data_IF_862295001400
#
_entry.id   IF_862295001400
#
_cell.length_a   1.000
_cell.length_b   1.000
_cell.length_c   1.000
_cell.angle_alpha   90.00
_cell.angle_beta   90.00
_cell.angle_gamma   90.00
#
_symmetry.space_group_name_H-M   'P 1'
#
loop_
_entity.id
_entity.type
_entity.pdbx_description
1 polymer ?
#
# COMPACT_ATOMS: atom_id res chain seq x y z
N UNK A 1 -24.78 -25.02 -11.74
CA UNK A 1 -23.02 -24.91 -11.93
C UNK A 1 -22.81 -25.17 -9.31
N UNK A 2 -21.38 -25.16 -9.48
CA UNK A 2 -21.47 -25.35 -7.81
C UNK A 2 -21.31 -23.79 -7.37
N UNK A 3 -21.75 -23.62 -6.55
CA UNK A 3 -21.73 -22.05 -5.45
C UNK A 3 -20.10 -22.62 -5.55
N UNK A 4 -19.17 -21.31 -5.44
CA UNK A 4 -18.10 -20.73 -4.73
C UNK A 4 -17.73 -19.52 -4.65
N UNK A 5 -17.01 -19.82 -3.54
CA UNK A 5 -16.36 -17.91 -2.84
C UNK A 5 -15.37 -17.57 -3.35
N UNK A 6 -14.70 -16.53 -3.45
CA UNK A 6 -13.58 -15.69 -3.57
C UNK A 6 -12.75 -15.25 -2.73
N UNK A 7 -11.38 -14.96 -2.79
CA UNK A 7 -11.11 -13.50 -1.87
C UNK A 7 -10.32 -13.00 -1.96
N UNK A 8 -10.50 -11.72 -2.55
CA UNK A 8 -9.70 -10.78 -2.95
C UNK A 8 -8.88 -9.95 -1.87
N UNK A 9 -7.30 -10.12 -1.77
CA UNK A 9 -6.53 -10.24 -1.07
C UNK A 9 -5.71 -8.64 -1.63
N UNK A 10 -5.87 -7.39 -1.19
CA UNK A 10 -5.11 -6.37 -1.04
C UNK A 10 -3.75 -6.66 0.04
N UNK A 11 -2.72 -6.74 -0.76
CA UNK A 11 -1.50 -7.13 -0.05
C UNK A 11 -0.67 -5.74 0.69
N UNK A 12 -1.27 -5.01 0.14
CA UNK A 12 -1.20 -2.96 0.40
C UNK A 12 -1.81 -3.10 1.62
N UNK A 13 -3.04 -2.92 1.74
CA UNK A 13 -3.66 -2.51 2.81
C UNK A 13 -3.26 -3.42 4.32
N UNK A 14 -3.60 -4.97 3.40
CA UNK A 14 -3.04 -6.05 4.64
C UNK A 14 -1.87 -5.97 5.62
N UNK A 15 -0.56 -5.74 4.46
CA UNK A 15 0.37 -5.61 5.33
C UNK A 15 0.79 -4.10 6.21
N UNK A 16 -0.08 -3.06 5.78
CA UNK A 16 0.17 -1.60 6.17
C UNK A 16 -0.61 -1.91 7.87
N UNK A 17 -1.86 -2.68 7.63
CA UNK A 17 -2.72 -2.40 8.47
C UNK A 17 -2.32 -3.34 10.30
N UNK A 18 -1.42 -5.03 9.79
CA UNK A 18 -0.67 -5.21 10.56
C UNK A 18 0.44 -4.66 10.59
N UNK A 19 1.04 -4.35 10.33
CA UNK A 19 2.52 -3.33 10.50
C UNK A 19 2.03 -2.44 11.73
N UNK A 20 0.75 -1.45 11.69
CA UNK A 20 0.32 -0.41 12.61
C UNK A 20 0.11 -1.42 13.63
N UNK A 21 -0.59 -2.53 13.74
CA UNK A 21 -0.98 -3.08 14.75
C UNK A 21 0.15 -3.34 15.63
N UNK A 22 1.13 -4.17 15.04
CA UNK A 22 2.40 -4.55 15.70
C UNK A 22 3.65 -3.56 15.87
N UNK A 23 3.58 -2.79 15.13
CA UNK A 23 4.74 -1.83 15.43
C UNK A 23 4.73 -0.26 15.35
N UNK A 24 2.89 -0.14 15.14
CA UNK A 24 2.46 1.51 15.76
C UNK A 24 2.90 2.14 14.78
N UNK A 25 3.02 1.65 13.02
CA UNK A 25 3.28 2.98 12.03
C UNK A 25 3.04 1.81 10.27
N UNK A 26 2.61 2.60 9.65
CA UNK A 26 1.79 1.32 8.33
C UNK A 26 3.10 1.24 7.83
N UNK A 27 4.42 1.22 8.04
CA UNK A 27 5.33 0.99 7.23
C UNK A 27 5.88 -0.38 7.21
N UNK A 28 4.86 -1.01 5.67
CA UNK A 28 5.13 -2.64 6.07
C UNK A 28 6.16 -3.62 5.75
N UNK A 29 7.77 -2.89 5.38
CA UNK A 29 8.98 -3.71 6.11
C UNK A 29 8.95 -3.65 7.41
N UNK A 30 8.51 -3.41 8.48
CA UNK A 30 8.39 -3.57 9.59
C UNK A 30 7.61 -4.69 9.85
N UNK A 31 7.26 -5.70 9.28
CA UNK A 31 6.64 -6.70 9.77
C UNK A 31 7.19 -8.05 8.40
N UNK A 32 7.56 -8.99 9.08
CA UNK A 32 7.51 -10.45 8.07
C UNK A 32 6.19 -11.19 8.32
N UNK A 33 5.62 -11.67 7.20
CA UNK A 33 4.78 -12.17 6.49
C UNK A 33 5.10 -13.96 6.59
N UNK A 34 4.52 -14.91 7.58
CA UNK A 34 4.47 -16.50 6.81
C UNK A 34 2.84 -16.58 6.10
N UNK A 35 3.52 -16.40 4.53
CA UNK A 35 2.44 -16.08 3.64
C UNK A 35 1.64 -17.82 3.35
N UNK A 36 2.47 -19.01 3.58
CA UNK A 36 1.50 -20.02 3.41
C UNK A 36 0.64 -20.41 4.62
N UNK A 37 1.24 -20.16 5.78
CA UNK A 37 0.30 -20.18 6.61
C UNK A 37 -1.11 -18.91 7.23
N UNK A 38 -0.67 -17.53 6.52
CA UNK A 38 -1.86 -16.46 6.77
C UNK A 38 -2.68 -17.24 5.66
N UNK A 39 -2.73 -17.22 3.71
CA UNK A 39 -3.54 -18.02 3.32
C UNK A 39 -4.05 -18.88 3.55
N UNK A 40 -3.27 -19.83 4.30
CA UNK A 40 -4.07 -21.14 4.62
C UNK A 40 -4.85 -21.08 5.94
N UNK A 41 -4.77 -20.23 6.59
CA UNK A 41 -5.87 -19.64 7.76
C UNK A 41 -6.77 -18.82 6.87
N UNK A 42 -6.45 -18.30 5.87
CA UNK A 42 -7.97 -17.05 5.61
C UNK A 42 -8.67 -17.77 4.60
N UNK A 43 -7.89 -19.08 3.86
CA UNK A 43 -9.24 -20.04 3.22
C UNK A 43 -10.08 -20.78 4.14
N UNK A 44 -8.98 -21.06 5.24
CA UNK A 44 -10.22 -21.85 6.36
C UNK A 44 -11.07 -21.02 6.79
N UNK A 45 -11.10 -19.60 6.78
CA UNK A 45 -11.98 -18.19 7.83
C UNK A 45 -12.48 -18.06 6.86
N UNK A 46 -12.35 -18.06 5.03
CA UNK A 46 -13.63 -17.89 4.09
C UNK A 46 -14.47 -19.08 3.55
N UNK A 47 -14.05 -19.88 3.57
CA UNK A 47 -14.79 -21.26 3.36
C UNK A 47 -15.57 -21.91 5.03
N UNK A 48 -15.09 -21.31 6.18
CA UNK A 48 -16.23 -21.51 7.16
C UNK A 48 -16.89 -20.40 7.18
N UNK A 49 -17.09 -19.46 7.15
CA UNK A 49 -18.05 -18.22 7.30
C UNK A 49 -19.08 -18.12 5.89
N UNK A 50 -18.43 -18.21 4.71
CA UNK A 50 -19.20 -18.49 3.64
C UNK A 50 -20.45 -19.59 3.43
N UNK A 51 -19.54 -21.12 4.06
CA UNK A 51 -19.90 -22.73 3.71
C UNK A 51 -19.89 -23.02 2.59
N UNK A 52 -19.03 -22.16 1.69
CA UNK A 52 -18.64 -22.42 -0.10
C UNK A 52 -17.56 -22.79 0.77
N UNK A 53 -16.86 -23.85 -0.81
CA UNK A 53 -15.74 -23.83 -1.15
C UNK A 53 -15.01 -22.99 -1.96
N UNK A 54 -13.93 -22.48 -1.86
CA UNK A 54 -13.11 -21.15 -2.07
C UNK A 54 -12.79 -21.69 -3.71
N UNK A 55 -13.15 -20.78 -4.41
CA UNK A 55 -12.45 -20.93 -5.90
C UNK A 55 -10.71 -20.56 -5.93
N UNK A 56 -10.98 -19.48 -5.88
CA UNK A 56 -9.70 -19.08 -5.52
C UNK A 56 -9.32 -17.48 -4.67
N UNK A 57 -7.95 -17.40 -4.03
CA UNK A 57 -6.98 -16.58 -3.23
C UNK A 57 -6.72 -15.17 -4.60
N UNK A 58 -7.30 -14.33 -4.73
CA UNK A 58 -6.64 -13.67 -5.65
C UNK A 58 -5.71 -12.40 -4.93
N UNK A 59 -4.51 -12.34 -4.75
CA UNK A 59 -3.55 -11.40 -4.38
C UNK A 59 -2.67 -10.41 -4.81
N UNK A 60 -3.60 -9.25 -4.48
CA UNK A 60 -3.23 -8.29 -5.27
C UNK A 60 -1.88 -7.06 -4.35
N UNK A 61 -1.13 -7.13 -5.51
CA UNK A 61 0.21 -6.55 -4.73
C UNK A 61 0.98 -5.11 -5.70
N UNK A 62 1.86 -4.45 -5.56
CA UNK A 62 2.37 -3.59 -6.80
C UNK A 62 3.51 -4.40 -6.96
N UNK A 63 3.91 -4.43 -8.13
CA UNK A 63 5.11 -5.22 -8.66
C UNK A 63 5.61 -3.77 -9.31
N UNK A 64 7.44 -4.36 -8.59
CA UNK A 64 8.57 -3.08 -9.86
C UNK A 64 8.01 -3.35 -11.37
N UNK A 65 8.00 -2.34 -12.09
CA UNK A 65 7.88 -3.00 -13.97
C UNK A 65 6.98 -4.25 -13.95
N UNK A 66 6.21 -4.64 -13.24
CA UNK A 66 5.37 -5.92 -13.18
C UNK A 66 6.36 -7.14 -13.23
N UNK A 67 7.44 -7.13 -12.43
CA UNK A 67 8.41 -8.42 -12.15
C UNK A 67 8.07 -8.78 -10.33
N UNK A 68 7.89 -9.92 -10.31
CA UNK A 68 7.59 -10.20 -9.02
C UNK A 68 9.06 -10.24 -8.02
N UNK A 69 8.91 -9.65 -7.16
CA UNK A 69 9.83 -10.00 -6.05
C UNK A 69 9.93 -11.79 -5.18
N UNK A 70 11.22 -11.48 -4.40
CA UNK A 70 11.05 -13.21 -3.73
C UNK A 70 9.58 -13.33 -2.87
N UNK A 71 9.04 -12.49 -2.49
CA UNK A 71 7.82 -12.59 -1.40
C UNK A 71 6.68 -12.74 -2.22
N UNK A 72 6.80 -11.87 -3.75
CA UNK A 72 6.05 -11.97 -4.24
C UNK A 72 5.63 -13.53 -4.97
N UNK A 73 6.67 -13.96 -5.58
CA UNK A 73 6.94 -15.23 -6.09
C UNK A 73 6.58 -16.30 -5.07
N UNK A 74 7.27 -16.52 -3.63
CA UNK A 74 6.46 -16.91 -2.80
C UNK A 74 5.43 -17.30 -3.04
N UNK A 75 4.58 -16.12 -2.70
CA UNK A 75 3.09 -16.14 -2.63
C UNK A 75 2.00 -16.77 -3.65
N UNK A 76 2.79 -16.15 -5.13
CA UNK A 76 2.36 -16.60 -6.44
C UNK A 76 2.32 -18.16 -6.32
N UNK A 77 3.09 -18.93 -5.84
CA UNK A 77 3.75 -20.27 -5.35
C UNK A 77 2.40 -21.09 -4.95
N UNK A 78 2.05 -20.57 -4.17
CA UNK A 78 1.01 -20.89 -2.97
C UNK A 78 -0.17 -21.49 -3.70
N UNK A 79 -1.06 -22.86 -3.32
CA UNK A 79 -1.83 -23.31 -3.71
C UNK A 79 -3.17 -22.63 -3.43
N UNK A 80 -4.40 -22.55 -4.86
CA UNK A 80 -5.26 -21.91 -4.38
C UNK A 80 -4.90 -20.44 -4.76
N UNK A 81 -4.00 -20.10 -4.91
CA UNK A 81 -3.32 -18.57 -5.00
C UNK A 81 -3.58 -17.77 -7.00
N UNK A 82 -3.75 -16.84 -6.89
CA UNK A 82 -3.25 -15.97 -8.41
C UNK A 82 -2.75 -14.69 -7.52
N UNK A 83 -1.52 -14.61 -7.88
CA UNK A 83 -1.14 -13.20 -8.28
C UNK A 83 -1.04 -12.16 -8.96
N UNK A 84 -1.88 -11.20 -8.78
CA UNK A 84 -2.04 -10.16 -9.78
C UNK A 84 -1.61 -8.54 -9.07
N UNK A 85 -0.53 -8.88 -10.07
CA UNK A 85 0.73 -7.05 -10.16
C UNK A 85 0.07 -6.09 -10.54
N UNK A 86 -0.07 -4.62 -9.84
CA UNK A 86 -0.02 -3.54 -10.37
C UNK A 86 0.89 -2.95 -11.62
N UNK A 87 0.71 -2.22 -11.93
CA UNK A 87 2.19 -1.77 -12.59
C UNK A 87 1.89 -0.26 -11.62
N UNK A 88 3.64 -0.02 -11.31
CA UNK A 88 4.41 0.77 -10.71
C UNK A 88 4.19 2.32 -11.92
N UNK A 89 3.95 3.25 -11.72
CA UNK A 89 4.23 4.63 -12.75
C UNK A 89 5.74 4.66 -12.60
N UNK A 90 5.80 5.82 -13.66
CA UNK A 90 7.04 6.37 -14.13
C UNK A 90 7.35 6.85 -13.03
N UNK A 91 7.27 7.36 -12.43
CA UNK A 91 7.70 8.63 -10.28
C UNK A 91 7.55 7.19 -9.19
N UNK A 92 7.42 6.21 -9.38
CA UNK A 92 7.30 5.37 -8.10
C UNK A 92 6.16 5.05 -7.51
N UNK A 93 5.01 5.71 -8.30
CA UNK A 93 3.45 5.69 -7.88
C UNK A 93 2.84 4.19 -8.05
N UNK A 94 2.39 3.28 -7.09
CA UNK A 94 1.68 2.40 -7.09
C UNK A 94 0.21 2.46 -7.68
N UNK A 95 0.16 2.81 -8.77
CA UNK A 95 -1.24 3.48 -9.15
C UNK A 95 -1.92 1.97 -9.47
N UNK A 96 -3.21 1.51 -9.71
CA UNK A 96 -3.46 0.56 -10.02
C UNK A 96 -4.12 -0.74 -9.63
N UNK A 97 -3.33 -1.03 -8.53
CA UNK A 97 -3.76 -2.13 -7.87
C UNK A 97 -5.40 -1.80 -7.58
N UNK A 98 -5.97 -1.00 -7.14
CA UNK A 98 -7.26 -0.90 -6.81
C UNK A 98 -8.31 -1.37 -8.34
N UNK A 99 -7.65 -0.37 -9.20
CA UNK A 99 -8.57 -0.29 -10.01
C UNK A 99 -8.95 -1.84 -10.68
N UNK A 100 -7.32 -2.86 -10.61
CA UNK A 100 -7.47 -4.31 -10.86
C UNK A 100 -8.13 -4.86 -10.28
N UNK A 101 -8.59 -4.29 -8.57
CA UNK A 101 -9.13 -5.54 -7.76
C UNK A 101 -10.53 -5.52 -8.41
N UNK A 102 -11.14 -4.01 -8.85
CA UNK A 102 -12.59 -3.57 -9.12
C UNK A 102 -12.51 -4.21 -10.39
N UNK A 103 -11.93 -4.23 -11.62
CA UNK A 103 -11.91 -4.98 -12.86
C UNK A 103 -12.48 -6.73 -12.18
N UNK A 104 -11.27 -6.77 -11.71
CA UNK A 104 -11.49 -8.71 -11.84
C UNK A 104 -12.75 -9.15 -10.81
N UNK A 105 -13.09 -8.19 -9.70
CA UNK A 105 -14.52 -8.19 -8.77
C UNK A 105 -15.62 -8.30 -9.99
N UNK A 106 -15.47 -7.57 -10.81
CA UNK A 106 -16.90 -7.15 -11.44
C UNK A 106 -16.98 -8.20 -12.61
N UNK A 107 -15.52 -8.73 -13.17
CA UNK A 107 -15.45 -9.94 -14.10
C UNK A 107 -15.90 -10.92 -13.26
N UNK A 108 -15.44 -11.51 -12.08
CA UNK A 108 -15.89 -12.51 -11.33
C UNK A 108 -17.79 -12.49 -11.29
N UNK A 109 -17.98 -11.38 -11.18
CA UNK A 109 -19.64 -11.32 -10.39
C UNK A 109 -20.51 -11.54 -12.12
N UNK A 110 -19.83 -10.48 -13.11
CA UNK A 110 -20.51 -11.05 -14.60
C UNK A 110 -20.39 -12.06 -15.61
N UNK A 111 -19.21 -12.93 -14.70
CA UNK A 111 -19.23 -14.61 -15.28
C UNK A 111 -19.74 -15.57 -14.66
N UNK A 112 -20.96 -14.85 -13.50
CA UNK A 112 -21.39 -16.25 -12.61
C UNK A 112 -20.31 -17.08 -12.06
N UNK A 113 -19.23 -16.91 -11.87
CA UNK A 113 -18.33 -17.55 -11.11
C UNK A 113 -17.74 -17.96 -9.91
N UNK A 114 -18.50 -16.49 -9.26
CA UNK A 114 -18.75 -17.05 -7.28
C UNK A 114 -20.23 -16.06 -7.29
N UNK A 115 -20.61 -17.00 -5.81
CA UNK A 115 -22.00 -16.42 -5.60
C UNK A 115 -21.40 -15.35 -3.91
N UNK A 116 -20.34 -15.74 -3.17
CA UNK A 116 -19.89 -14.83 -2.46
C UNK A 116 -18.14 -13.99 -3.10
N UNK A 117 -17.95 -13.06 -2.59
CA UNK A 117 -16.99 -12.37 -2.42
C UNK A 117 -16.27 -11.93 -1.09
N UNK A 118 -15.34 -12.16 -0.85
CA UNK A 118 -14.41 -11.17 0.37
C UNK A 118 -13.57 -10.43 -0.03
N UNK A 119 -13.39 -9.28 0.11
CA UNK A 119 -12.95 -8.02 0.34
C UNK A 119 -11.75 -8.11 0.90
N UNK A 120 -10.62 -8.12 1.01
CA UNK A 120 -9.62 -8.12 2.34
C UNK A 120 -9.29 -5.95 1.44
N UNK A 121 -9.85 -5.25 2.09
CA UNK A 121 -9.40 -4.16 1.46
C UNK A 121 -10.15 -3.08 2.84
N UNK A 122 -9.35 -1.76 2.48
CA UNK A 122 -10.08 -0.83 3.53
C UNK A 122 -10.64 0.73 2.80
N UNK A 123 -10.08 0.19 1.40
CA UNK A 123 -10.18 1.43 0.25
C UNK A 123 -11.67 1.73 -0.16
N UNK A 124 -11.49 3.27 -0.53
CA UNK A 124 -12.90 3.59 -0.76
C UNK A 124 -12.95 3.52 -2.36
N UNK A 125 -11.94 3.47 -3.36
CA UNK A 125 -11.94 3.43 -4.37
C UNK A 125 -12.65 2.06 -4.87
N UNK A 126 -12.55 1.17 -4.26
CA UNK A 126 -13.69 0.18 -4.77
C UNK A 126 -14.63 0.03 -4.32
N UNK A 127 -15.57 1.02 -3.57
CA UNK A 127 -16.88 0.97 -4.04
C UNK A 127 -17.92 0.99 -4.96
N UNK A 128 -17.56 1.44 -5.88
CA UNK A 128 -18.51 1.26 -7.14
C UNK A 128 -18.16 0.01 -7.71
N UNK A 129 -17.29 -0.56 -7.47
CA UNK A 129 -17.13 -2.60 -7.83
C UNK A 129 -17.61 -3.51 -7.33
N UNK A 130 -17.92 -2.72 -5.72
CA UNK A 130 -18.87 -3.45 -4.64
C UNK A 130 -19.69 -3.54 -5.35
N UNK A 131 -20.53 -2.42 -5.69
CA UNK A 131 -22.16 -1.76 -6.00
C UNK A 131 -22.40 -2.58 -7.11
N UNK A 132 -20.84 -2.78 -7.95
CA UNK A 132 -21.65 -3.43 -9.36
C UNK A 132 -21.57 -4.90 -9.13
N UNK A 133 -20.95 -5.62 -8.45
CA UNK A 133 -20.78 -6.87 -8.05
C UNK A 133 -22.44 -7.38 -7.56
N UNK A 134 -22.60 -6.46 -6.42
CA UNK A 134 -24.12 -6.57 -5.94
C UNK A 134 -25.01 -6.27 -7.03
N UNK A 135 -25.14 -5.91 -8.27
CA UNK A 135 -26.06 -5.57 -9.09
C UNK A 135 -26.22 -6.94 -10.13
N UNK A 136 -24.57 -7.96 -9.75
CA UNK A 136 -24.73 -8.98 -10.63
C UNK A 136 -25.57 -10.13 -9.64
N UNK A 137 -25.79 -9.77 -8.42
CA UNK A 137 -26.45 -11.01 -7.51
C UNK A 137 -25.64 -11.68 -6.68
N UNK A 138 -24.23 -11.29 -6.98
CA UNK A 138 -22.74 -11.11 -5.81
C UNK A 138 -22.92 -10.48 -4.44
N UNK A 139 -22.84 -12.04 -3.41
CA UNK A 139 -22.36 -11.04 -1.97
C UNK A 139 -21.34 -10.16 -1.69
N UNK A 140 -21.21 -9.52 -1.73
CA UNK A 140 -19.65 -8.97 -0.95
C UNK A 140 -19.18 -8.62 0.53
N UNK A 141 -18.29 -9.00 1.32
CA UNK A 141 -18.39 -9.06 2.60
C UNK A 141 -16.85 -8.75 2.45
N UNK A 142 -16.62 -7.56 3.55
CA UNK A 142 -15.65 -6.91 3.56
C UNK A 142 -14.80 -7.60 5.00
N UNK A 143 -13.63 -7.93 4.63
CA UNK A 143 -12.46 -8.32 5.80
C UNK A 143 -11.55 -6.78 6.06
N UNK A 144 -11.86 -6.72 7.30
CA UNK A 144 -10.98 -5.61 8.03
C UNK A 144 -9.83 -6.45 9.11
N UNK A 145 -8.34 -5.59 8.74
CA UNK A 145 -7.68 -5.89 9.71
C UNK A 145 -8.36 -5.58 11.15
N UNK A 146 -7.84 -6.53 12.19
CA UNK A 146 -8.22 -5.88 13.84
C UNK A 146 -6.86 -4.83 14.24
N UNK A 147 -7.36 -3.31 15.06
CA UNK A 147 -6.42 -2.44 15.41
C UNK A 147 -6.05 -3.62 16.74
N UNK A 148 -5.05 -3.15 17.72
CA UNK A 148 -4.77 -3.59 18.70
C UNK A 148 -6.02 -3.50 19.82
N UNK A 149 -7.20 -2.78 19.46
CA UNK A 149 -8.27 -2.94 20.53
C UNK A 149 -9.26 -3.65 19.76
N UNK A 150 -9.10 -4.50 19.19
CA UNK A 150 -9.70 -5.78 17.92
C UNK A 150 -11.14 -4.72 16.81
N UNK A 151 -11.17 -3.30 16.65
CA UNK A 151 -11.79 -2.55 16.30
C UNK A 151 -11.27 -2.91 14.39
N UNK A 152 -12.12 -2.84 13.30
CA UNK A 152 -11.85 -2.46 12.20
C UNK A 152 -10.71 -1.50 11.87
N UNK A 153 -9.35 -1.47 11.28
CA UNK A 153 -8.37 -0.72 10.97
C UNK A 153 -8.57 -0.36 9.42
N UNK A 154 -8.62 1.30 9.64
CA UNK A 154 -8.43 1.78 8.07
C UNK A 154 -9.66 1.62 7.15
N UNK A 155 -10.52 0.89 7.45
CA UNK A 155 -11.84 0.89 6.34
C UNK A 155 -12.78 2.04 6.15
N UNK A 156 -13.03 2.10 4.77
CA UNK A 156 -13.83 3.80 4.84
C UNK A 156 -15.17 3.26 5.06
N UNK A 157 -15.38 4.35 5.41
CA UNK A 157 -17.61 4.61 5.31
C UNK A 157 -18.45 4.23 4.18
N UNK A 158 -17.12 4.67 3.40
CA UNK A 158 -18.03 4.45 2.26
C UNK A 158 -18.02 3.07 1.24
N UNK A 159 -17.09 2.71 2.19
CA UNK A 159 -16.66 1.03 1.58
C UNK A 159 -17.65 0.27 2.52
N UNK A 160 -18.08 0.27 3.52
CA UNK A 160 -18.60 -0.02 4.62
C UNK A 160 -20.31 0.02 4.06
N UNK A 161 -20.81 1.41 3.80
CA UNK A 161 -22.44 1.11 3.19
C UNK A 161 -21.99 0.47 1.74
N UNK A 162 -21.53 0.01 1.35
CA UNK A 162 -21.79 -0.36 0.05
C UNK A 162 -21.31 -1.93 0.28
N UNK A 163 -20.59 -2.60 1.05
CA UNK A 163 -20.55 -3.77 0.96
C UNK A 163 -22.07 -4.64 1.70
N UNK A 164 -22.28 -5.97 1.78
CA UNK A 164 -23.15 -6.78 2.49
C UNK A 164 -22.61 -6.77 3.87
N UNK A 165 -21.79 -6.77 4.12
CA UNK A 165 -21.05 -6.83 5.69
C UNK A 165 -19.83 -6.64 5.72
N UNK A 166 -19.07 -6.10 7.17
CA UNK A 166 -18.49 -6.08 7.35
C UNK A 166 -17.56 -6.89 8.48
N UNK A 167 -16.46 -7.79 8.58
CA UNK A 167 -16.25 -8.65 9.74
C UNK A 167 -14.63 -8.36 9.87
N UNK A 168 -14.44 -8.12 10.87
CA UNK A 168 -13.28 -7.76 11.52
C UNK A 168 -12.25 -9.00 11.44
N UNK A 169 -11.20 -9.50 11.09
CA UNK A 169 -10.29 -10.30 11.00
C UNK A 169 -9.84 -11.06 12.84
N UNK A 170 -10.17 -12.04 13.33
CA UNK A 170 -9.61 -12.50 14.40
C UNK A 170 -8.48 -12.20 14.79
N UNK A 171 -7.71 -11.19 15.56
CA UNK A 171 -6.33 -11.26 15.62
C UNK A 171 -5.49 -12.07 16.35
N UNK A 172 -5.75 -13.47 16.47
CA UNK A 172 -4.81 -14.48 16.11
C UNK A 172 -4.76 -14.67 14.93
N UNK A 173 -5.08 -14.44 14.08
CA UNK A 173 -4.77 -14.87 12.93
C UNK A 173 -3.57 -14.24 12.25
N UNK A 174 -3.96 -12.80 12.30
CA UNK A 174 -2.27 -12.03 12.57
C UNK A 174 -1.24 -12.27 13.17
N UNK A 175 -1.77 -12.35 14.69
CA UNK A 175 -0.34 -12.75 15.86
C UNK A 175 0.01 -14.40 15.08
N UNK A 176 -0.09 -15.55 14.37
CA UNK A 176 0.13 -16.30 14.78
C UNK A 176 0.89 -16.43 13.31
N UNK A 177 0.94 -15.67 12.47
CA UNK A 177 0.87 -15.32 11.02
C UNK A 177 2.23 -14.54 10.15
N UNK A 178 1.62 -13.18 11.07
CA UNK A 178 2.57 -11.59 10.87
C UNK A 178 3.57 -11.42 12.38
N UNK A 179 4.74 -11.39 12.11
CA UNK A 179 5.55 -10.82 13.13
C UNK A 179 6.20 -9.65 12.87
N UNK A 180 6.44 -8.92 13.88
CA UNK A 180 7.57 -7.51 13.97
C UNK A 180 9.15 -8.45 13.08
N UNK A 181 9.09 -7.19 12.24
CA UNK A 181 10.65 -7.58 11.81
C UNK A 181 11.40 -6.89 12.49
N UNK A 182 12.49 -7.81 12.63
CA UNK A 182 14.15 -7.50 13.30
C UNK A 182 14.99 -7.55 12.58
N UNK A 183 16.22 -6.54 12.28
CA UNK A 183 16.92 -7.16 11.37
C UNK A 183 18.14 -8.06 12.62
N UNK A 184 17.95 -9.14 12.51
CA UNK A 184 18.71 -10.12 13.46
C UNK A 184 20.37 -9.35 12.29
N UNK A 185 21.65 -9.50 13.25
CA UNK A 185 22.76 -9.25 13.00
C UNK A 185 23.84 -10.28 12.65
N UNK A 186 22.88 -11.16 12.16
CA UNK A 186 23.68 -12.54 11.20
C UNK A 186 24.70 -11.99 10.12
N UNK A 187 25.95 -11.94 10.09
CA UNK A 187 26.44 -11.59 9.07
C UNK A 187 26.52 -11.94 7.76
N UNK A 188 25.89 -11.97 6.87
CA UNK A 188 26.04 -12.55 5.26
C UNK A 188 27.02 -12.61 5.22
N UNK A 189 27.85 -13.44 4.64
CA UNK A 189 29.20 -13.44 4.05
C UNK A 189 29.20 -12.69 2.77
N UNK A 190 30.03 -11.54 2.75
CA UNK A 190 30.13 -10.59 1.89
C UNK A 190 30.21 -11.48 0.46
N UNK A 191 29.06 -10.93 -0.12
CA UNK A 191 29.10 -11.57 -2.10
C UNK A 191 30.45 -11.05 -2.40
N UNK A 192 31.10 -11.28 -3.16
CA UNK A 192 32.61 -11.20 -3.68
C UNK A 192 31.75 -9.44 -4.60
N UNK A 193 32.16 -8.88 -4.81
CA UNK A 193 31.95 -7.61 -5.71
C UNK A 193 31.33 -7.89 -6.79
N UNK A 194 30.82 -7.68 -7.69
CA UNK A 194 30.45 -7.51 -9.28
C UNK A 194 30.72 -6.12 -9.65
N UNK A 195 32.27 -6.52 -9.62
CA UNK A 195 32.82 -5.20 -10.75
C UNK A 195 31.69 -4.82 -11.76
N UNK A 196 31.53 -3.60 -11.89
CA UNK A 196 30.50 -2.64 -13.01
C UNK A 196 31.34 -2.93 -14.18
N UNK A 197 30.82 -4.17 -15.08
CA UNK A 197 31.95 -3.95 -16.57
C UNK A 197 30.86 -3.02 -17.11
N UNK A 198 31.59 -1.93 -17.19
CA UNK A 198 31.67 -0.75 -18.33
C UNK A 198 31.56 -1.40 -19.59
N UNK A 199 30.31 -1.58 -19.94
CA UNK A 199 29.92 -1.82 -21.44
C UNK A 199 30.21 -0.62 -22.31
N UNK A 200 31.69 -0.83 -23.24
CA UNK A 200 32.13 0.28 -23.87
C UNK A 200 30.89 -0.17 -25.27
N UNK A 201 30.24 1.17 -25.34
CA UNK A 201 29.34 1.51 -26.59
C UNK A 201 30.33 1.61 -27.77
N UNK A 202 29.66 0.75 -28.86
CA UNK A 202 30.31 0.41 -30.11
C UNK A 202 29.39 1.56 -31.02
N UNK A 203 30.38 2.04 -31.70
CA UNK A 203 30.01 3.38 -32.62
C UNK A 203 29.69 3.12 -33.77
N UNK A 204 28.06 2.64 -34.00
CA UNK A 204 27.35 2.46 -34.89
C UNK A 204 25.71 2.89 -35.17
N UNK A 205 25.41 3.89 -34.88
CA UNK A 205 24.06 4.34 -34.74
C UNK A 205 23.79 5.99 -34.89
N UNK A 206 24.48 6.21 -35.29
CA UNK A 206 25.13 7.89 -35.66
C UNK A 206 24.65 8.05 -37.48
N UNK A 207 23.39 7.59 -37.58
CA UNK A 207 22.98 8.13 -38.90
C UNK A 207 20.68 7.89 -38.56
N UNK A 208 21.01 9.31 -38.29
CA UNK A 208 19.36 9.97 -38.96
C UNK A 208 18.34 10.87 -37.77
N UNK A 209 19.48 12.17 -37.56
CA UNK A 209 18.24 13.09 -37.23
C UNK A 209 18.64 14.23 -38.13
N UNK A 210 17.12 14.23 -38.49
CA UNK A 210 16.35 15.81 -39.12
C UNK A 210 15.76 16.45 -38.08
N UNK A 211 16.49 17.73 -38.10
CA UNK A 211 15.53 18.57 -37.14
C UNK A 211 13.80 18.66 -38.22
N UNK A 212 12.56 18.13 -37.64
CA UNK A 212 11.42 18.47 -37.02
C UNK A 212 10.99 19.74 -36.22
N UNK A 213 11.28 21.02 -36.24
CA UNK A 213 10.97 21.95 -35.86
C UNK A 213 8.94 21.77 -35.93
N UNK A 214 8.14 21.40 -34.97
CA UNK A 214 6.78 21.17 -35.22
C UNK A 214 6.19 22.30 -34.10
N UNK A 215 5.50 23.78 -34.16
CA UNK A 215 5.17 24.97 -33.43
C UNK A 215 4.05 24.09 -32.53
N UNK A 216 4.46 24.03 -31.01
CA UNK A 216 3.21 23.82 -30.17
C UNK A 216 2.12 24.72 -30.00
N UNK A 217 0.80 23.38 -30.59
CA UNK A 217 -0.58 24.40 -30.42
C UNK A 217 -0.79 25.01 -29.06
N UNK A 218 -0.86 25.76 -28.50
CA UNK A 218 -1.56 26.75 -27.36
C UNK A 218 -2.77 26.20 -26.79
N UNK A 219 -3.42 25.41 -26.04
CA UNK A 219 -4.95 24.82 -25.19
C UNK A 219 -5.30 26.33 -25.77
N UNK A 220 -6.38 26.50 -26.60
CA UNK A 220 -7.66 27.21 -26.55
C UNK A 220 -8.06 27.36 -25.18
N UNK A 221 -8.31 28.31 -24.50
CA UNK A 221 -8.75 28.37 -23.38
C UNK A 221 -10.26 28.52 -23.79
N UNK A 222 -11.31 27.42 -23.08
CA UNK A 222 -12.48 27.75 -23.54
C UNK A 222 -13.16 28.26 -22.09
N UNK A 223 -13.48 29.66 -22.12
CA UNK A 223 -14.25 30.36 -21.03
C UNK A 223 -15.32 29.82 -21.41
N UNK A 224 -15.86 28.71 -20.86
CA UNK A 224 -17.39 28.23 -20.23
C UNK A 224 -17.43 29.23 -19.28
N UNK A 225 -18.25 30.45 -19.04
CA UNK A 225 -19.11 31.07 -18.27
C UNK A 225 -19.96 30.35 -17.23
N UNK A 226 -19.16 30.06 -16.52
CA UNK A 226 -20.31 29.13 -15.11
C UNK A 226 -19.42 29.19 -14.08
N UNK A 227 -19.74 30.05 -12.78
CA UNK A 227 -19.52 30.42 -11.71
C UNK A 227 -19.49 29.88 -11.01
N UNK A 228 -18.37 28.24 -11.08
CA UNK A 228 -18.09 27.52 -9.87
C UNK A 228 -16.90 27.60 -9.23
N UNK A 229 -16.91 28.72 -8.04
CA UNK A 229 -15.77 28.59 -7.57
C UNK A 229 -15.35 27.20 -7.25
N UNK A 230 -13.96 26.76 -7.23
CA UNK A 230 -13.14 25.64 -7.04
C UNK A 230 -13.67 25.33 -5.54
N UNK A 231 -14.37 23.99 -5.04
CA UNK A 231 -14.17 23.32 -3.96
C UNK A 231 -13.41 23.59 -3.02
N UNK A 232 -12.88 24.62 -2.16
CA UNK A 232 -11.60 24.37 -1.17
C UNK A 232 -12.84 23.77 -0.22
N UNK A 233 -11.74 22.51 0.00
CA UNK A 233 -12.71 21.90 1.08
C UNK A 233 -12.53 22.53 2.03
N UNK A 234 -13.19 22.98 3.32
CA UNK A 234 -13.31 23.61 4.37
C UNK A 234 -12.16 22.96 5.30
N UNK A 235 -10.74 24.24 5.19
CA UNK A 235 -9.36 23.62 6.10
C UNK A 235 -10.25 23.69 7.71
N UNK A 236 -10.68 22.29 7.91
CA UNK A 236 -10.71 22.10 9.68
C UNK A 236 -9.70 22.90 10.22
N UNK A 237 -10.16 24.21 10.72
CA UNK A 237 -9.15 24.75 11.71
C UNK A 237 -8.81 24.00 13.14
N UNK A 238 -7.78 23.37 12.62
CA UNK A 238 -7.22 22.65 14.05
C UNK A 238 -6.27 23.52 14.51
N UNK A 239 -5.74 23.87 15.75
CA UNK A 239 -4.64 23.99 16.29
C UNK A 239 -3.42 23.37 15.88
N UNK A 240 -2.89 24.66 15.24
CA UNK A 240 -1.31 24.34 14.66
C UNK A 240 -0.54 23.66 15.55
N UNK A 241 -0.43 24.05 16.81
CA UNK A 241 0.37 23.33 17.57
C UNK A 241 0.22 21.85 17.99
N UNK A 242 -1.57 21.49 18.08
CA UNK A 242 -1.98 20.14 18.17
C UNK A 242 -1.10 19.73 16.95
N UNK A 243 -1.63 20.16 16.18
CA UNK A 243 -1.20 19.67 14.52
C UNK A 243 0.00 18.83 14.64
N UNK A 244 1.14 20.53 14.58
CA UNK A 244 2.53 20.00 14.90
C UNK A 244 2.84 18.47 15.77
N UNK A 245 2.10 18.60 16.56
CA UNK A 245 2.75 17.35 18.00
C UNK A 245 2.36 15.79 17.31
N UNK A 246 0.62 16.03 16.76
CA UNK A 246 0.60 14.81 15.83
C UNK A 246 1.83 14.55 15.02
N UNK A 247 2.18 15.40 14.18
CA UNK A 247 3.37 15.38 13.37
C UNK A 247 4.52 14.64 13.54
N UNK A 248 4.74 15.36 14.98
CA UNK A 248 6.01 14.93 15.32
C UNK A 248 6.12 13.21 15.99
N UNK A 249 4.81 12.85 16.33
CA UNK A 249 4.82 11.75 16.85
C UNK A 249 4.80 10.83 15.90
N UNK A 250 4.09 10.98 15.05
CA UNK A 250 3.97 10.08 13.38
C UNK A 250 5.23 9.80 13.02
N UNK A 251 5.95 10.92 12.84
CA UNK A 251 7.46 10.67 12.38
C UNK A 251 8.12 10.07 13.33
N UNK A 252 8.25 10.09 14.50
CA UNK A 252 8.83 9.49 15.68
C UNK A 252 8.29 8.19 15.18
N UNK A 253 7.49 7.05 15.24
CA UNK A 253 6.81 6.21 15.22
C UNK A 253 7.49 5.56 14.08
N UNK A 254 7.02 6.00 12.92
CA UNK A 254 7.56 5.72 11.99
C UNK A 254 9.22 5.75 11.24
N UNK A 255 10.07 6.71 11.84
CA UNK A 255 11.09 6.16 11.66
C UNK A 255 11.83 5.12 12.63
N UNK A 256 11.04 4.92 14.01
CA UNK A 256 11.49 3.52 15.00
C UNK A 256 11.32 2.25 14.41
N UNK A 257 9.73 2.70 13.39
CA UNK A 257 9.30 0.99 12.72
C UNK A 257 10.30 1.09 11.57
N UNK A 258 11.16 1.98 10.84
CA UNK A 258 11.47 2.00 9.71
C UNK A 258 12.96 1.65 10.53
N UNK A 259 13.80 1.88 11.28
CA UNK A 259 15.14 2.00 11.80
C UNK A 259 15.33 0.20 12.35
N UNK A 260 14.22 -0.59 13.15
CA UNK A 260 14.24 -1.77 13.19
C UNK A 260 14.36 -3.04 12.52
N UNK A 261 14.16 -2.67 10.90
CA UNK A 261 14.13 -3.33 9.92
C UNK A 261 14.86 -2.82 8.91
N UNK A 262 15.77 -1.82 9.23
CA UNK A 262 16.65 -0.93 8.00
C UNK A 262 18.26 -1.77 8.23
N UNK A 263 18.97 -1.92 7.41
CA UNK A 263 20.18 -2.27 7.34
C UNK A 263 20.97 -0.68 7.73
N UNK A 264 22.63 -1.52 7.46
CA UNK A 264 23.44 -0.23 7.69
C UNK A 264 23.77 0.52 6.55
N UNK A 265 23.73 -0.25 5.37
CA UNK A 265 23.71 0.72 4.11
C UNK A 265 22.02 1.24 4.23
N UNK A 266 21.23 1.29 4.36
CA UNK A 266 19.84 1.79 4.19
C UNK A 266 19.84 3.11 4.70
N UNK A 267 20.88 2.79 5.97
CA UNK A 267 20.75 4.05 7.19
C UNK A 267 21.76 5.22 6.33
N UNK A 268 22.85 4.27 6.02
CA UNK A 268 23.78 5.13 5.35
C UNK A 268 23.16 6.27 4.19
N UNK A 269 22.51 5.14 3.25
CA UNK A 269 22.30 5.69 1.97
C UNK A 269 20.75 6.98 2.45
N UNK A 270 19.99 6.60 3.26
CA UNK A 270 19.30 7.88 3.71
C UNK A 270 19.68 9.00 4.06
N UNK A 271 21.17 9.17 4.65
CA UNK A 271 21.91 10.48 4.92
C UNK A 271 22.98 10.88 4.31
N UNK A 272 22.77 9.93 2.82
CA UNK A 272 23.74 10.46 2.12
C UNK A 272 22.66 11.04 0.87
N UNK A 273 21.54 10.86 0.80
CA UNK A 273 20.55 10.94 0.40
C UNK A 273 19.52 12.53 0.54
N UNK A 274 20.30 13.03 1.16
CA UNK A 274 19.16 14.20 2.19
C UNK A 274 19.09 15.57 0.85
N UNK A 275 17.97 15.60 0.78
CA UNK A 275 16.66 15.77 1.43
C UNK A 275 15.55 14.67 0.76
N UNK A 276 16.51 13.80 -0.06
CA UNK A 276 15.36 12.63 -0.57
C UNK A 276 14.91 11.49 0.62
N UNK A 277 13.61 11.54 0.88
CA UNK A 277 12.97 10.53 1.79
C UNK A 277 12.88 9.16 0.84
N UNK A 278 12.68 7.70 1.33
CA UNK A 278 12.65 6.53 0.54
C UNK A 278 11.17 6.71 0.11
N UNK A 279 10.99 6.28 -1.02
CA UNK A 279 9.10 6.36 -1.37
C UNK A 279 7.95 5.42 -0.20
N UNK A 280 8.56 4.37 0.07
CA UNK A 280 8.41 3.87 0.96
C UNK A 280 7.14 4.13 2.60
N UNK A 281 8.41 4.90 3.02
CA UNK A 281 8.41 5.42 4.09
C UNK A 281 7.89 6.77 4.13
N UNK A 282 8.04 7.66 2.65
CA UNK A 282 6.94 8.81 2.61
C UNK A 282 5.74 8.60 3.05
N UNK A 283 5.22 7.22 1.87
CA UNK A 283 3.94 6.93 2.21
C UNK A 283 3.58 6.53 3.59
N UNK A 284 4.38 5.55 4.67
CA UNK A 284 4.04 5.50 5.40
C UNK A 284 3.61 6.76 6.11
N UNK A 285 4.64 7.66 6.17
CA UNK A 285 4.17 8.58 6.75
C UNK A 285 3.28 9.56 6.59
N UNK A 286 2.64 9.80 5.49
CA UNK A 286 1.40 10.12 4.99
C UNK A 286 0.36 9.58 5.62
N UNK A 287 0.41 8.15 5.50
CA UNK A 287 -1.04 7.27 5.67
C UNK A 287 -1.06 7.17 7.40
N UNK A 288 0.13 7.20 8.19
CA UNK A 288 -0.32 7.39 9.21
C UNK A 288 -0.66 9.07 9.70
N UNK A 289 0.01 9.82 9.14
CA UNK A 289 -0.30 11.31 9.26
C UNK A 289 -1.94 11.43 9.23
N UNK A 290 -2.89 10.98 8.15
CA UNK A 290 -3.75 11.04 7.50
C UNK A 290 -5.13 10.46 8.41
N UNK A 291 -4.62 9.21 8.77
CA UNK A 291 -5.15 8.19 9.74
C UNK A 291 -4.93 9.03 11.12
N UNK A 292 -3.91 9.46 11.93
CA UNK A 292 -4.13 10.05 13.21
C UNK A 292 -4.89 11.67 12.78
N UNK A 293 -4.72 12.17 12.27
CA UNK A 293 -5.99 13.46 11.58
C UNK A 293 -7.23 13.29 11.75
N UNK A 294 -7.34 12.14 11.10
CA UNK A 294 -8.86 11.30 10.47
C UNK A 294 -9.17 12.24 9.31
N UNK A 295 -7.77 13.00 8.53
CA UNK A 295 -8.43 13.19 7.71
C UNK A 295 -7.51 12.62 6.20
N UNK A 296 -8.32 12.27 5.38
CA UNK A 296 -8.16 11.97 3.80
C UNK A 296 -7.28 12.69 3.33
N UNK A 297 -7.41 14.20 2.97
CA UNK A 297 -6.54 15.11 2.64
C UNK A 297 -5.41 15.76 3.59
N UNK A 298 -4.54 15.41 3.35
CA UNK A 298 -3.26 16.29 3.98
C UNK A 298 -2.79 17.23 2.93
N UNK A 299 -3.20 18.57 2.99
CA UNK A 299 -3.00 19.73 2.08
C UNK A 299 -1.08 19.57 2.28
N UNK A 300 -0.71 20.52 0.91
CA UNK A 300 0.75 20.83 0.82
C UNK A 300 1.23 21.44 1.74
N UNK A 301 0.95 22.32 2.18
CA UNK A 301 2.14 22.55 3.66
C UNK A 301 2.30 21.42 4.51
N UNK A 302 1.08 20.92 5.10
CA UNK A 302 1.23 19.76 6.21
C UNK A 302 2.17 18.51 5.46
N UNK A 303 2.25 18.44 4.06
CA UNK A 303 3.05 17.31 3.16
C UNK A 303 4.47 17.95 3.84
N UNK A 304 4.76 19.31 3.41
CA UNK A 304 6.05 19.58 3.46
C UNK A 304 6.53 19.65 4.92
N UNK A 305 6.12 20.44 6.01
CA UNK A 305 6.00 20.47 7.39
C UNK A 305 6.24 19.26 7.75
N UNK A 306 5.62 17.79 7.50
CA UNK A 306 5.72 16.48 7.72
C UNK A 306 7.09 15.32 7.05
N UNK A 307 7.85 16.14 6.14
CA UNK A 307 8.95 16.26 5.34
C UNK A 307 9.74 16.85 6.66
N UNK A 308 9.39 18.30 6.53
CA UNK A 308 10.88 18.45 7.87
C UNK A 308 11.23 18.31 8.67
N UNK A 309 9.76 18.09 9.39
CA UNK A 309 10.00 17.29 10.84
C UNK A 309 10.90 16.04 10.87
N UNK A 310 11.29 15.17 9.66
CA UNK A 310 11.44 13.90 9.33
C UNK A 310 12.35 14.25 9.44
N UNK A 311 13.15 15.23 8.81
CA UNK A 311 14.76 15.25 8.84
C UNK A 311 15.25 16.05 10.43
N UNK A 312 14.19 16.51 10.79
CA UNK A 312 14.24 17.11 11.95
C UNK A 312 14.88 15.66 13.20
N UNK A 313 13.93 15.07 13.57
CA UNK A 313 13.39 13.69 13.76
C UNK A 313 14.94 12.56 13.70
N UNK A 314 15.17 13.19 11.99
CA UNK A 314 16.75 11.91 11.91
C UNK A 314 17.99 12.76 12.47
N UNK A 315 17.70 14.09 12.09
CA UNK A 315 19.40 14.63 12.68
C UNK A 315 19.03 14.61 14.73
N UNK A 316 18.23 14.70 15.05
CA UNK A 316 18.17 14.50 16.86
C UNK A 316 18.65 13.26 16.83
N UNK A 317 18.60 12.01 16.22
CA UNK A 317 18.93 10.40 16.39
C UNK A 317 20.27 10.58 16.04
N UNK A 318 20.90 11.30 15.12
CA UNK A 318 22.32 11.13 14.53
C UNK A 318 23.15 11.85 16.15
N UNK A 319 22.72 13.11 16.81
CA UNK A 319 23.72 13.32 17.67
C UNK A 319 23.28 12.32 19.20
N UNK A 320 22.17 11.96 18.91
CA UNK A 320 21.87 10.73 20.06
C UNK A 320 23.20 9.84 20.27
N UNK A 321 22.90 9.16 18.59
CA UNK A 321 24.03 8.04 18.25
C UNK A 321 25.86 8.20 18.24
N UNK A 322 25.99 9.82 18.27
CA UNK A 322 27.26 10.86 18.16
C UNK A 322 28.22 10.87 19.53
N UNK A 323 27.04 10.63 20.71
CA UNK A 323 27.38 11.03 22.54
C UNK A 323 27.77 9.92 22.93
#
# INVERSE_FOLDING_TARGET
MRSQSALLVDAGYLLAAAATRLTGSSFRRSVNANYEKLVAELIELVEQRSGLPILRVYWYDAGRSGIPDLDQERVAALPKVKLRLGRVGVEGEQKGVDLRIGLDMVSHSRKGSVDTIYLLSGDDDLTEAVEEAQAQGVQVVVLAVPTPTGAAHGVSKFLVRAADGVEVLESRVLDSTISAAVTSLVPHPAKPGTESAVTKATPGDLARRSPSTRPIPMPLAYSSGGSSSPYVAPEIQRDPEETTATIRTVVRKAYDAWLRSATEEQRQELLTRRPTIPSELDRALLVDLSEALGDYYLGDGMRVELRSKFWEAVEAAEKEDGA
#
